data_IF_159554209698
#
_entry.id   IF_159554209698
#
_cell.length_a   1.000
_cell.length_b   1.000
_cell.length_c   1.000
_cell.angle_alpha   90.00
_cell.angle_beta   90.00
_cell.angle_gamma   90.00
#
_symmetry.space_group_name_H-M   'P 1'
#
loop_
_entity.id
_entity.type
_entity.pdbx_description
1 polymer ?
#
# COMPACT_ATOMS: atom_id res chain seq x y z
N UNK A 1 17.55 -10.17 17.19
CA UNK A 1 17.63 -10.21 15.44
C UNK A 1 16.50 -10.79 15.34
N UNK A 2 15.66 -10.15 14.36
CA UNK A 2 14.44 -10.75 13.83
C UNK A 2 14.75 -11.27 12.47
N UNK A 3 13.50 -12.63 12.20
CA UNK A 3 14.29 -13.60 11.25
C UNK A 3 13.13 -13.34 10.85
N UNK A 4 12.58 -13.19 9.45
CA UNK A 4 11.92 -12.67 8.86
C UNK A 4 11.46 -13.96 7.32
N UNK A 5 10.26 -14.24 7.25
CA UNK A 5 10.15 -15.12 5.58
C UNK A 5 10.60 -16.88 6.72
N UNK A 6 10.59 -17.33 5.31
CA UNK A 6 10.19 -19.05 5.27
C UNK A 6 11.88 -19.23 5.68
N UNK A 7 12.95 -18.45 4.78
CA UNK A 7 14.49 -18.51 5.09
C UNK A 7 14.86 -17.88 6.05
N UNK A 8 14.10 -17.50 7.04
CA UNK A 8 14.80 -16.38 8.31
C UNK A 8 15.92 -15.68 7.73
N UNK A 9 15.06 -14.80 6.96
CA UNK A 9 16.12 -13.15 6.24
C UNK A 9 16.10 -13.00 7.46
N UNK A 10 16.79 -11.31 7.93
CA UNK A 10 17.55 -11.01 8.63
C UNK A 10 16.34 -9.60 9.32
N UNK A 11 16.00 -9.06 7.60
CA UNK A 11 14.81 -8.29 7.54
C UNK A 11 13.73 -8.44 6.60
N UNK A 12 12.61 -7.97 6.60
CA UNK A 12 11.92 -7.83 5.34
C UNK A 12 11.24 -6.56 5.19
N UNK A 13 10.99 -6.04 3.70
CA UNK A 13 10.19 -5.13 3.59
C UNK A 13 8.93 -5.45 2.34
N UNK A 14 7.75 -4.70 3.24
CA UNK A 14 6.70 -4.96 2.48
C UNK A 14 6.08 -4.15 1.40
N UNK A 15 6.48 -4.93 0.15
CA UNK A 15 6.19 -3.93 -0.80
C UNK A 15 4.22 -3.50 -1.57
N UNK A 16 4.00 -2.49 -1.45
CA UNK A 16 2.87 -1.92 -1.59
C UNK A 16 2.47 -0.54 -2.26
N UNK A 17 1.56 -0.58 -2.95
CA UNK A 17 0.93 0.26 -4.02
C UNK A 17 -0.52 1.09 -3.57
N UNK A 18 -0.56 2.32 -3.70
CA UNK A 18 -1.59 2.72 -2.88
C UNK A 18 -2.44 3.88 -3.98
N UNK A 19 -3.64 3.79 -3.81
CA UNK A 19 -4.69 5.07 -4.84
C UNK A 19 -4.20 4.62 -6.32
N UNK A 20 -5.21 4.51 -7.01
CA UNK A 20 -5.92 4.27 -8.40
C UNK A 20 -6.66 5.34 -9.08
N UNK A 21 -6.07 5.76 -10.02
CA UNK A 21 -7.26 6.47 -11.01
C UNK A 21 -8.03 7.79 -10.22
N UNK A 22 -9.59 7.98 -10.04
CA UNK A 22 -10.21 9.35 -10.11
C UNK A 22 -10.55 9.03 -8.23
N UNK A 23 -10.59 7.75 -8.08
CA UNK A 23 -11.52 7.40 -6.41
C UNK A 23 -11.47 7.83 -6.07
N UNK A 24 -10.15 8.68 -5.16
CA UNK A 24 -10.00 10.20 -4.47
C UNK A 24 -10.64 10.84 -4.41
N UNK A 25 -10.64 11.62 -5.83
CA UNK A 25 -11.06 12.57 -6.42
C UNK A 25 -12.52 12.93 -6.18
N UNK A 26 -13.23 11.90 -6.68
CA UNK A 26 -14.68 11.28 -6.64
C UNK A 26 -15.40 11.84 -5.24
N UNK A 27 -14.55 11.25 -4.09
CA UNK A 27 -14.85 11.03 -3.06
C UNK A 27 -15.21 12.68 -2.49
N UNK A 28 -13.96 13.05 -2.65
CA UNK A 28 -13.75 14.62 -2.22
C UNK A 28 -14.71 15.91 -2.96
N UNK A 29 -15.49 15.40 -4.35
CA UNK A 29 -15.68 15.91 -5.12
C UNK A 29 -15.03 17.28 -5.94
N UNK A 30 -13.74 16.78 -6.17
CA UNK A 30 -12.75 17.28 -6.50
C UNK A 30 -12.81 17.51 -8.24
N UNK A 31 -13.68 16.70 -8.72
CA UNK A 31 -13.65 16.60 -10.56
C UNK A 31 -14.91 17.44 -10.71
N UNK A 32 -14.54 18.16 -11.89
CA UNK A 32 -16.39 18.51 -12.79
C UNK A 32 -16.75 17.66 -12.53
N UNK A 33 -18.05 17.71 -12.85
CA UNK A 33 -19.23 16.51 -13.37
C UNK A 33 -19.47 16.38 -14.20
N UNK A 34 -19.29 17.43 -15.39
CA UNK A 34 -18.37 16.55 -16.97
C UNK A 34 -17.19 15.89 -17.27
N UNK A 35 -16.05 16.15 -15.92
CA UNK A 35 -15.06 15.21 -15.99
C UNK A 35 -15.25 13.79 -17.08
N UNK A 36 -14.35 12.92 -17.44
CA UNK A 36 -14.31 11.53 -18.04
C UNK A 36 -13.95 10.97 -17.06
N UNK A 37 -14.10 9.66 -16.71
CA UNK A 37 -14.12 9.00 -16.03
C UNK A 37 -13.19 7.93 -16.83
N UNK A 38 -12.25 7.01 -16.40
CA UNK A 38 -11.48 6.45 -16.71
C UNK A 38 -10.36 6.19 -17.77
N UNK A 39 -9.99 7.73 -17.65
CA UNK A 39 -8.85 8.20 -18.37
C UNK A 39 -7.52 8.52 -17.48
N UNK A 40 -7.71 7.92 -16.40
CA UNK A 40 -6.70 9.24 -15.58
C UNK A 40 -5.07 8.40 -15.76
N UNK A 41 -4.19 9.25 -15.68
CA UNK A 41 -2.93 9.57 -16.30
C UNK A 41 -1.97 8.17 -15.18
N UNK A 42 -2.26 8.35 -13.73
CA UNK A 42 -1.63 7.08 -12.98
C UNK A 42 -2.44 5.66 -13.05
N UNK A 43 -3.79 5.57 -13.80
CA UNK A 43 -3.66 4.07 -14.27
C UNK A 43 -3.27 3.62 -15.51
N UNK A 44 -3.58 4.46 -16.83
CA UNK A 44 -2.93 4.94 -17.95
C UNK A 44 -1.68 4.62 -18.39
N UNK A 45 -0.97 5.73 -17.81
CA UNK A 45 0.72 5.72 -18.02
C UNK A 45 1.26 5.36 -17.14
N UNK A 46 1.31 5.75 -15.87
CA UNK A 46 2.47 5.24 -14.53
C UNK A 46 1.97 4.17 -13.93
N UNK A 47 0.70 3.39 -13.92
CA UNK A 47 0.74 2.15 -13.78
C UNK A 47 1.13 0.84 -14.17
N UNK A 48 0.99 1.13 -15.64
CA UNK A 48 2.23 0.64 -16.74
C UNK A 48 3.25 0.14 -16.63
N UNK A 49 3.74 1.64 -16.55
CA UNK A 49 5.10 1.74 -16.17
C UNK A 49 5.74 0.78 -15.05
N UNK A 50 5.09 0.95 -13.80
CA UNK A 50 5.25 0.80 -12.89
C UNK A 50 5.31 -1.07 -12.61
N UNK A 51 4.26 -1.57 -13.56
CA UNK A 51 3.93 -3.46 -13.21
C UNK A 51 5.16 -3.29 -14.14
N UNK A 52 6.21 -2.95 -15.40
CA UNK A 52 6.88 -3.66 -16.05
C UNK A 52 8.55 -3.28 -15.20
N UNK A 53 8.55 -2.43 -14.14
CA UNK A 53 9.61 -2.17 -13.55
C UNK A 53 9.38 -3.27 -12.21
N UNK A 54 8.47 -3.65 -11.96
CA UNK A 54 8.03 -4.62 -10.65
C UNK A 54 8.49 -5.85 -11.71
N UNK A 55 8.14 -6.14 -12.72
CA UNK A 55 8.30 -7.53 -13.57
C UNK A 55 9.96 -7.58 -13.89
N UNK A 56 10.64 -6.52 -14.46
CA UNK A 56 12.30 -6.14 -14.77
C UNK A 56 12.86 -6.98 -13.26
N UNK A 57 12.41 -6.24 -12.07
CA UNK A 57 13.01 -6.42 -11.19
C UNK A 57 12.79 -8.26 -9.81
N UNK A 58 11.55 -8.98 -10.53
CA UNK A 58 11.27 -9.86 -10.03
C UNK A 58 10.70 -9.66 -8.92
N UNK A 59 9.77 -8.25 -8.65
CA UNK A 59 9.40 -7.69 -7.07
C UNK A 59 7.51 -7.79 -7.56
N UNK A 60 7.01 -8.32 -6.65
CA UNK A 60 5.45 -8.49 -6.79
C UNK A 60 5.17 -7.55 -5.31
N UNK A 61 3.78 -7.14 -5.07
CA UNK A 61 3.42 -5.85 -4.39
C UNK A 61 1.66 -6.24 -4.15
N UNK A 62 1.51 -5.68 -2.65
CA UNK A 62 0.07 -5.67 -2.68
C UNK A 62 -0.48 -4.29 -3.61
N UNK A 63 -1.22 -4.20 -4.52
CA UNK A 63 -1.91 -3.02 -4.65
C UNK A 63 -3.09 -2.58 -3.84
N UNK A 64 -3.36 -1.74 -2.70
CA UNK A 64 -4.09 -1.08 -2.06
C UNK A 64 -5.42 -0.35 -3.18
N UNK A 65 -6.33 -0.58 -3.77
CA UNK A 65 -6.99 -0.12 -4.78
C UNK A 65 -8.66 0.19 -3.71
N UNK A 66 -9.29 1.24 -3.94
CA UNK A 66 -10.48 1.38 -3.95
C UNK A 66 -11.28 0.91 -4.85
N UNK A 67 -12.29 0.36 -3.98
CA UNK A 67 -12.97 -1.02 -4.92
C UNK A 67 -14.21 -0.51 -6.00
N UNK A 68 -14.41 0.85 -5.93
CA UNK A 68 -15.25 1.30 -7.10
C UNK A 68 -14.31 1.07 -8.73
N UNK A 69 -13.14 0.82 -8.30
CA UNK A 69 -11.99 0.76 -9.49
C UNK A 69 -12.76 -0.61 -10.30
N UNK A 70 -13.26 -1.61 -9.52
CA UNK A 70 -13.67 -3.04 -10.30
C UNK A 70 -14.32 -2.39 -11.43
N UNK A 71 -14.95 -1.20 -11.24
CA UNK A 71 -16.31 -0.76 -12.42
C UNK A 71 -15.02 0.11 -13.41
N UNK A 72 -14.64 1.24 -12.78
CA UNK A 72 -13.87 2.16 -13.57
C UNK A 72 -12.83 1.65 -14.61
N UNK A 73 -11.65 0.94 -14.12
CA UNK A 73 -10.70 0.12 -14.40
C UNK A 73 -10.48 -1.18 -14.64
N UNK A 74 -11.66 -2.11 -14.87
CA UNK A 74 -11.43 -3.77 -14.54
C UNK A 74 -9.87 -4.06 -15.56
N UNK A 75 -9.78 -3.60 -16.29
CA UNK A 75 -8.56 -4.23 -17.14
C UNK A 75 -7.56 -3.76 -16.62
N UNK A 76 -7.18 -2.85 -15.73
CA UNK A 76 -5.67 -2.63 -14.95
C UNK A 76 -6.21 -3.52 -13.76
N UNK A 77 -7.09 -3.66 -13.14
CA UNK A 77 -6.84 -4.69 -11.91
C UNK A 77 -6.64 -6.21 -12.57
N UNK A 78 -7.16 -6.70 -13.45
CA UNK A 78 -7.30 -7.39 -13.92
C UNK A 78 -5.30 -7.92 -14.47
N UNK A 79 -4.73 -6.80 -15.18
CA UNK A 79 -3.80 -6.99 -15.32
C UNK A 79 -2.71 -7.21 -13.96
N UNK A 80 -2.64 -6.37 -12.92
CA UNK A 80 -2.11 -6.47 -12.22
C UNK A 80 -2.15 -7.87 -11.15
N UNK A 81 -3.75 -8.70 -11.22
CA UNK A 81 -3.83 -9.66 -10.96
C UNK A 81 -2.91 -11.27 -11.67
N UNK A 82 -2.72 -10.60 -13.22
CA UNK A 82 -1.97 -11.42 -14.05
C UNK A 82 -0.70 -11.43 -13.86
N UNK A 83 -0.09 -10.30 -13.21
CA UNK A 83 1.21 -10.31 -13.29
C UNK A 83 1.43 -10.70 -11.77
N UNK A 84 0.60 -11.27 -11.25
CA UNK A 84 1.08 -12.17 -9.86
C UNK A 84 1.11 -11.43 -8.26
N UNK A 85 -0.02 -10.02 -8.52
CA UNK A 85 0.44 -8.97 -7.78
C UNK A 85 -1.17 -9.24 -6.99
N UNK A 86 -0.68 -9.12 -5.25
CA UNK A 86 -2.09 -9.40 -4.72
C UNK A 86 -2.89 -7.68 -5.02
N UNK A 87 -4.27 -7.88 -4.68
CA UNK A 87 -5.45 -6.30 -4.89
C UNK A 87 -5.75 -6.53 -3.17
N UNK A 88 -5.35 -5.65 -2.71
CA UNK A 88 -5.99 -5.50 -1.52
C UNK A 88 -7.25 -4.38 -1.38
N UNK A 89 -8.04 -4.26 -0.42
CA UNK A 89 -8.91 -3.08 -0.50
C UNK A 89 -8.82 -2.16 0.22
N UNK A 90 -8.84 -0.76 -0.31
CA UNK A 90 -8.81 0.78 0.35
C UNK A 90 -9.94 1.20 0.70
N UNK A 91 -10.80 0.58 0.87
CA UNK A 91 -12.23 1.61 0.93
C UNK A 91 -13.46 1.58 -0.57
N UNK A 92 -14.39 2.13 -0.42
CA UNK A 92 -15.06 2.28 -1.81
C UNK A 92 -14.38 3.28 -2.51
N UNK A 93 -14.16 4.85 -2.45
CA UNK A 93 -13.67 5.85 -2.69
C UNK A 93 -12.56 6.83 -2.33
N UNK A 94 -11.69 5.97 -1.46
CA UNK A 94 -11.03 6.37 -0.25
C UNK A 94 -11.83 7.21 0.57
N UNK A 95 -12.57 6.81 1.50
CA UNK A 95 -13.54 7.55 2.61
C UNK A 95 -12.54 7.59 3.81
N UNK A 96 -12.89 9.36 4.08
CA UNK A 96 -12.20 9.59 6.00
C UNK A 96 -12.92 8.34 6.68
N UNK A 97 -11.93 7.56 6.74
CA UNK A 97 -12.67 6.18 7.94
C UNK A 97 -12.49 6.49 8.80
N UNK A 98 -11.80 7.75 9.19
CA UNK A 98 -12.18 7.30 10.69
C UNK A 98 -13.62 8.25 11.22
N UNK A 99 -13.87 9.21 10.18
CA UNK A 99 -15.39 9.87 10.22
C UNK A 99 -16.49 8.72 10.24
N UNK A 100 -16.40 7.86 9.57
CA UNK A 100 -17.42 6.60 9.24
C UNK A 100 -18.15 6.32 10.70
N UNK A 101 -19.47 6.22 10.53
CA UNK A 101 -20.42 5.66 11.66
C UNK A 101 -19.96 4.06 11.42
N UNK A 102 -20.47 3.28 12.53
CA UNK A 102 -20.65 1.90 12.08
C UNK A 102 -21.46 1.56 11.18
N UNK A 103 -22.62 1.83 11.33
CA UNK A 103 -23.58 1.68 9.82
C UNK A 103 -22.52 2.13 8.33
N UNK A 104 -22.29 3.10 8.34
CA UNK A 104 -21.25 3.98 7.03
C UNK A 104 -20.12 2.50 6.76
N UNK A 105 -19.16 2.47 7.93
CA UNK A 105 -18.20 1.48 7.91
C UNK A 105 -18.59 -0.01 7.17
N UNK A 106 -19.37 -0.39 7.81
CA UNK A 106 -20.18 -1.76 7.49
C UNK A 106 -20.67 -1.70 5.86
N UNK A 107 -21.13 -0.59 5.50
CA UNK A 107 -22.15 -0.65 4.01
C UNK A 107 -21.01 -0.21 3.36
N UNK A 108 -19.93 0.29 3.48
CA UNK A 108 -18.72 0.55 2.64
C UNK A 108 -17.88 -0.81 2.58
N UNK A 109 -17.49 -1.38 3.41
CA UNK A 109 -17.06 -2.92 3.22
C UNK A 109 -17.86 -3.79 2.58
N UNK A 110 -18.91 -3.95 3.45
CA UNK A 110 -19.71 -4.66 2.55
C UNK A 110 -20.17 -4.59 0.71
N UNK A 111 -20.30 -3.21 0.63
CA UNK A 111 -20.54 -2.98 -0.93
C UNK A 111 -18.80 -2.89 -1.72
N UNK A 112 -18.03 -2.84 -0.83
CA UNK A 112 -16.69 -3.26 -1.23
C UNK A 112 -16.38 -4.34 -2.08
N UNK A 113 -16.43 -5.33 -1.14
CA UNK A 113 -16.45 -7.09 -1.08
C UNK A 113 -17.26 -7.62 -2.19
N UNK A 114 -18.78 -6.84 -2.10
CA UNK A 114 -19.64 -7.43 -3.24
C UNK A 114 -19.16 -7.02 -4.78
N UNK A 115 -18.57 -5.71 -4.41
CA UNK A 115 -18.11 -5.54 -5.78
C UNK A 115 -16.58 -6.47 -6.55
N UNK A 116 -16.01 -6.13 -5.25
CA UNK A 116 -14.87 -7.35 -5.98
C UNK A 116 -14.84 -8.42 -5.63
N UNK A 117 -16.38 -9.39 -5.51
CA UNK A 117 -16.80 -10.80 -6.01
C UNK A 117 -17.58 -10.97 -7.07
N UNK A 118 -17.97 -9.64 -7.46
CA UNK A 118 -18.60 -9.56 -8.79
C UNK A 118 -18.02 -9.31 -9.63
N UNK A 119 -16.51 -8.74 -9.69
CA UNK A 119 -15.59 -8.52 -10.28
C UNK A 119 -14.65 -10.24 -10.58
N UNK A 120 -14.62 -11.10 -9.82
CA UNK A 120 -14.17 -12.35 -9.43
C UNK A 120 -12.67 -12.21 -8.43
N UNK A 121 -12.54 -11.54 -8.00
CA UNK A 121 -11.08 -11.76 -6.74
C UNK A 121 -12.36 -11.45 -5.19
N UNK A 122 -11.36 -11.62 -4.38
CA UNK A 122 -12.06 -11.90 -3.19
C UNK A 122 -10.51 -11.49 -2.30
N UNK A 123 -10.20 -9.58 -2.20
CA UNK A 123 -9.19 -9.21 -1.50
C UNK A 123 -9.39 -9.53 -0.15
N UNK A 124 -7.57 -9.92 0.49
CA UNK A 124 -7.77 -10.60 1.75
C UNK A 124 -7.04 -9.15 2.77
N UNK A 125 -6.58 -8.31 2.26
CA UNK A 125 -6.01 -7.42 2.70
C UNK A 125 -6.83 -6.36 2.54
N UNK A 126 -6.59 -5.52 3.79
CA UNK A 126 -7.25 -4.10 3.98
C UNK A 126 -6.08 -2.94 4.52
N UNK A 127 -6.40 -1.94 3.94
CA UNK A 127 -5.55 -0.79 4.42
C UNK A 127 -6.57 0.12 4.63
N UNK A 128 -6.86 1.13 5.72
CA UNK A 128 -7.43 2.13 5.77
C UNK A 128 -7.20 3.67 4.87
N UNK A 129 -8.01 4.09 4.63
CA UNK A 129 -7.55 5.56 4.02
C UNK A 129 -7.09 6.46 4.93
N UNK A 130 -5.97 6.92 4.82
CA UNK A 130 -5.34 7.97 5.69
C UNK A 130 -4.79 7.15 6.92
N UNK A 131 -4.97 5.68 6.74
CA UNK A 131 -3.79 4.64 7.57
C UNK A 131 -4.62 4.43 9.11
N UNK A 132 -5.83 5.50 9.67
CA UNK A 132 -6.21 5.11 10.96
C UNK A 132 -7.67 4.43 10.75
N UNK A 133 -7.65 3.60 12.13
CA UNK A 133 -8.61 2.68 11.97
C UNK A 133 -9.65 2.70 13.13
N UNK A 134 -11.08 2.77 13.02
CA UNK A 134 -11.86 2.65 14.04
C UNK A 134 -11.75 1.87 15.27
N UNK A 135 -11.69 1.54 16.67
CA UNK A 135 -11.53 0.49 17.13
C UNK A 135 -12.79 -0.47 16.67
N UNK A 136 -13.65 -0.70 16.13
CA UNK A 136 -14.86 -1.38 15.45
C UNK A 136 -14.24 -2.20 14.11
N UNK A 137 -12.93 -1.54 13.43
CA UNK A 137 -13.02 -1.74 12.15
C UNK A 137 -12.08 -3.27 12.16
N UNK A 138 -11.68 -3.45 13.01
CA UNK A 138 -11.03 -4.88 12.99
C UNK A 138 -11.90 -6.06 13.12
N UNK A 139 -13.32 -5.85 13.66
CA UNK A 139 -14.22 -7.04 14.45
C UNK A 139 -15.14 -6.85 12.55
N UNK A 140 -14.92 -5.58 12.27
CA UNK A 140 -16.03 -5.47 10.80
C UNK A 140 -15.27 -6.30 9.72
N UNK A 141 -13.97 -5.87 9.88
CA UNK A 141 -13.30 -6.52 8.47
C UNK A 141 -13.00 -8.21 8.72
N UNK A 142 -12.86 -8.72 9.85
CA UNK A 142 -12.69 -10.09 9.84
C UNK A 142 -14.12 -10.86 9.40
N UNK A 143 -15.26 -10.14 10.07
CA UNK A 143 -16.70 -10.74 9.74
C UNK A 143 -16.93 -10.93 8.26
N UNK A 144 -16.26 -10.20 7.37
CA UNK A 144 -16.30 -9.93 6.18
C UNK A 144 -15.51 -10.60 4.87
N UNK A 145 -14.37 -11.15 6.10
CA UNK A 145 -13.48 -12.41 5.23
C UNK A 145 -11.90 -11.27 4.74
N UNK A 146 -11.62 -10.54 5.46
CA UNK A 146 -10.54 -9.80 5.44
C UNK A 146 -9.48 -10.72 6.81
N UNK A 147 -8.46 -11.00 6.04
CA UNK A 147 -7.61 -11.63 6.83
C UNK A 147 -6.16 -11.15 7.81
N UNK A 148 -6.10 -9.96 7.42
CA UNK A 148 -4.60 -9.42 7.63
C UNK A 148 -5.39 -7.39 6.98
N UNK A 149 -4.52 -6.72 7.99
CA UNK A 149 -4.41 -5.14 7.46
C UNK A 149 -3.56 -4.45 7.91
N UNK A 150 -3.31 -3.04 7.42
CA UNK A 150 -2.34 -2.48 7.28
C UNK A 150 -2.23 -1.11 7.88
N UNK A 151 -2.54 -0.84 9.05
CA UNK A 151 -3.00 0.92 9.44
C UNK A 151 -1.47 1.58 9.72
N UNK A 152 -1.79 2.38 9.97
CA UNK A 152 -0.31 3.67 10.36
C UNK A 152 -0.14 3.14 11.65
N UNK A 153 1.35 2.93 12.04
CA UNK A 153 2.21 2.81 13.20
C UNK A 153 1.87 1.47 13.67
N UNK A 154 2.40 1.31 14.96
CA UNK A 154 2.49 -0.15 15.98
C UNK A 154 3.47 -0.97 15.41
N UNK A 155 2.84 -2.09 15.67
CA UNK A 155 3.95 -3.57 15.74
C UNK A 155 3.07 -4.55 14.74
N UNK A 156 3.81 -5.10 14.25
CA UNK A 156 3.53 -6.44 12.98
C UNK A 156 3.14 -7.26 13.80
N UNK A 157 1.60 -7.96 14.40
CA UNK A 157 1.47 -8.95 15.07
C UNK A 157 0.23 -9.73 14.53
N UNK A 158 -0.25 -10.94 15.13
CA UNK A 158 -1.30 -11.06 15.35
C UNK A 158 -2.26 -10.57 15.93
N UNK A 159 -3.12 -10.14 15.94
CA UNK A 159 -4.37 -9.64 17.55
C UNK A 159 -5.97 -10.20 16.67
N UNK A 160 -6.16 -10.68 17.73
CA UNK A 160 -7.60 -11.46 17.22
C UNK A 160 -8.01 -12.41 16.34
N UNK A 161 -7.21 -12.95 15.87
CA UNK A 161 -7.24 -13.64 14.61
C UNK A 161 -6.87 -12.94 13.14
N UNK A 162 -6.75 -11.58 13.24
CA UNK A 162 -6.15 -10.59 11.87
C UNK A 162 -5.07 -10.48 12.53
N UNK A 163 -4.52 -10.50 11.12
CA UNK A 163 -2.57 -10.23 11.41
C UNK A 163 -2.08 -8.34 10.70
N UNK A 164 -2.04 -7.88 11.61
CA UNK A 164 -1.53 -6.84 11.30
C UNK A 164 0.04 -6.57 11.11
N UNK A 165 0.11 -5.68 9.60
CA UNK A 165 1.10 -5.65 8.64
C UNK A 165 1.52 -3.74 8.70
N UNK A 166 1.43 -3.24 9.64
CA UNK A 166 1.19 -1.67 9.52
C UNK A 166 2.36 -0.97 8.55
N UNK A 167 2.81 0.18 8.28
CA UNK A 167 3.23 1.42 8.20
C UNK A 167 3.57 1.99 8.84
N UNK A 168 4.85 2.31 8.57
CA UNK A 168 5.53 4.11 8.83
C UNK A 168 5.61 5.20 7.77
N UNK A 169 4.65 6.27 8.11
CA UNK A 169 4.99 7.53 7.30
C UNK A 169 6.49 7.98 6.69
N UNK A 170 7.61 7.26 7.25
CA UNK A 170 8.87 7.26 6.99
C UNK A 170 9.07 6.92 5.22
N UNK A 171 8.54 5.83 5.12
CA UNK A 171 8.49 5.14 4.10
C UNK A 171 6.63 4.91 3.13
N UNK A 172 6.73 6.37 3.10
CA UNK A 172 5.32 6.99 2.24
C UNK A 172 5.90 8.06 0.96
N UNK A 173 5.79 7.64 -0.01
CA UNK A 173 6.15 8.82 -0.89
C UNK A 173 5.10 9.96 -0.72
N UNK A 174 4.23 9.88 -1.06
CA UNK A 174 3.18 10.65 -0.55
C UNK A 174 3.30 11.83 0.89
N UNK A 175 3.60 11.05 1.51
CA UNK A 175 3.45 11.31 3.13
C UNK A 175 4.72 13.13 2.96
N UNK A 176 6.04 12.60 1.83
CA UNK A 176 6.84 13.43 1.67
C UNK A 176 6.87 14.10 0.68
N UNK A 177 6.71 14.23 -0.81
CA UNK A 177 6.18 14.61 -1.86
C UNK A 177 5.07 16.00 -1.86
N UNK A 178 3.53 15.75 -0.81
CA UNK A 178 3.21 16.33 -1.46
C UNK A 178 2.69 17.37 -0.30
N UNK A 179 2.32 18.49 -0.51
CA UNK A 179 2.02 19.78 0.41
C UNK A 179 0.97 19.34 1.39
N UNK A 180 -0.07 18.56 1.21
CA UNK A 180 -1.08 18.16 2.01
C UNK A 180 -0.86 17.30 3.06
N UNK A 181 0.44 16.85 3.21
CA UNK A 181 1.23 16.46 4.45
C UNK A 181 1.46 17.11 5.19
N UNK A 182 1.74 18.30 5.30
CA UNK A 182 2.80 19.63 5.93
C UNK A 182 2.18 19.57 7.63
N UNK A 183 1.14 19.41 7.64
CA UNK A 183 0.72 19.61 9.17
C UNK A 183 0.94 18.13 9.79
N UNK A 184 1.07 17.12 8.92
CA UNK A 184 1.61 15.55 9.62
C UNK A 184 2.84 15.88 9.64
N UNK A 185 3.39 16.08 8.57
CA UNK A 185 5.26 15.90 9.11
C UNK A 185 5.35 16.88 10.21
N UNK A 186 4.63 18.23 10.49
CA UNK A 186 5.35 18.64 11.57
C UNK A 186 4.74 18.48 12.90
N UNK A 187 3.63 17.47 13.18
CA UNK A 187 3.09 16.52 14.10
C UNK A 187 4.40 15.50 14.00
N UNK A 188 5.25 15.29 13.32
CA UNK A 188 6.17 14.32 13.40
C UNK A 188 7.72 14.68 14.00
N UNK A 189 7.27 15.67 13.36
CA UNK A 189 8.89 16.43 13.70
C UNK A 189 9.55 16.60 12.27
N UNK A 190 9.19 15.92 11.15
CA UNK A 190 9.83 16.27 10.05
C UNK A 190 9.75 17.57 9.71
N UNK A 191 10.45 18.15 8.66
CA UNK A 191 10.13 19.49 7.85
C UNK A 191 8.90 19.40 7.68
N UNK A 192 8.19 20.76 7.87
CA UNK A 192 6.67 21.29 7.08
C UNK A 192 6.93 21.51 5.57
N UNK A 193 8.21 22.00 4.71
CA UNK A 193 8.11 21.44 3.10
C UNK A 193 8.45 20.11 2.64
N UNK A 194 7.45 19.81 1.60
CA UNK A 194 7.90 18.81 0.30
C UNK A 194 9.59 18.34 0.88
N UNK A 195 9.89 17.36 0.32
CA UNK A 195 11.36 17.02 -0.07
C UNK A 195 11.09 16.89 -1.66
N UNK A 196 12.25 17.45 -2.43
CA UNK A 196 12.36 16.89 -4.08
C UNK A 196 12.50 15.48 -4.01
N UNK A 197 12.16 14.78 -5.23
CA UNK A 197 11.90 13.55 -5.32
C UNK A 197 13.51 12.55 -5.44
N UNK A 198 14.62 13.20 -5.69
CA UNK A 198 16.12 12.62 -5.63
C UNK A 198 16.48 12.35 -4.34
N UNK A 199 15.95 13.49 -3.20
CA UNK A 199 16.17 13.33 -2.00
C UNK A 199 15.66 12.31 -1.39
N UNK A 200 14.00 12.36 -1.77
CA UNK A 200 13.20 11.21 -1.52
C UNK A 200 13.87 9.86 -1.53
N UNK A 201 14.63 9.22 -2.45
CA UNK A 201 15.12 8.72 -3.26
C UNK A 201 16.31 8.18 -2.66
N UNK A 202 17.41 8.79 -2.22
CA UNK A 202 18.22 8.89 -1.17
C UNK A 202 18.16 8.83 0.36
N UNK A 203 17.05 9.20 0.58
CA UNK A 203 16.12 8.79 1.91
C UNK A 203 15.47 7.60 2.03
N UNK A 204 15.31 7.61 1.24
CA UNK A 204 14.70 5.43 1.26
C UNK A 204 15.85 4.61 1.27
N UNK A 205 16.40 4.71 0.20
CA UNK A 205 17.63 3.47 0.64
C UNK A 205 18.28 3.81 1.60
N UNK A 206 18.48 5.10 2.27
CA UNK A 206 19.14 4.92 3.56
C UNK A 206 18.12 4.43 4.88
N UNK A 207 17.08 4.37 4.76
CA UNK A 207 15.90 3.85 5.39
C UNK A 207 15.94 2.18 5.05
N UNK A 208 16.22 1.85 3.87
CA UNK A 208 15.95 0.73 4.07
C UNK A 208 16.92 0.04 3.99
N UNK A 209 18.69 0.71 4.01
CA UNK A 209 19.71 0.16 4.34
C UNK A 209 19.74 -0.04 5.93
N UNK A 210 19.41 1.01 6.87
CA UNK A 210 19.14 0.60 8.19
C UNK A 210 18.58 -0.14 8.60
N UNK A 211 16.95 -0.40 7.81
CA UNK A 211 16.17 -1.39 8.30
C UNK A 211 17.25 -2.80 8.01
N UNK A 212 17.90 -3.14 7.02
CA UNK A 212 18.38 -4.24 6.39
C UNK A 212 19.80 -4.44 7.79
N UNK A 213 20.19 -3.40 8.14
CA UNK A 213 21.15 -3.64 9.57
C UNK A 213 21.01 -3.72 10.37
N UNK A 214 19.64 -2.73 11.31
CA UNK A 214 18.85 -3.31 12.22
C UNK A 214 18.15 -4.90 12.25
N UNK A 215 17.58 -5.71 11.19
CA UNK A 215 17.35 -7.11 11.17
C UNK A 215 15.94 -6.56 11.67
N UNK A 216 14.88 -5.43 11.02
CA UNK A 216 13.89 -5.26 11.13
C UNK A 216 13.05 -5.32 9.72
N UNK A 217 11.14 -4.80 10.09
CA UNK A 217 10.92 -4.94 8.84
C UNK A 217 9.80 -3.78 8.58
N UNK A 218 9.83 -3.13 7.60
CA UNK A 218 8.82 -1.89 7.09
C UNK A 218 8.04 -2.38 5.90
N UNK A 219 6.91 -1.31 5.74
CA UNK A 219 5.95 -1.33 4.72
C UNK A 219 6.22 -0.21 3.67
N UNK A 220 7.15 0.00 2.69
CA UNK A 220 7.19 0.59 1.72
C UNK A 220 5.69 1.04 0.97
N UNK A 221 5.38 2.34 0.59
CA UNK A 221 4.08 2.73 0.28
C UNK A 221 4.38 3.78 -0.90
N UNK A 222 4.19 3.06 -2.26
CA UNK A 222 4.17 4.16 -3.44
C UNK A 222 2.88 4.74 -3.82
N UNK A 223 2.56 5.61 -4.78
CA UNK A 223 1.36 5.81 -5.25
C UNK A 223 1.80 6.34 -6.96
N UNK A 224 0.95 5.64 -7.69
CA UNK A 224 1.34 6.06 -9.11
C UNK A 224 1.11 7.24 -10.02
N UNK A 225 0.08 8.00 -8.93
CA UNK A 225 -0.17 9.65 -9.37
C UNK A 225 1.07 9.91 -9.29
N UNK A 226 1.92 10.06 -8.11
CA UNK A 226 3.44 10.68 -7.81
C UNK A 226 4.34 10.35 -9.02
N UNK A 227 4.52 9.30 -9.98
CA UNK A 227 5.17 8.47 -10.75
C UNK A 227 5.01 9.50 -12.12
N UNK A 228 3.89 10.24 -12.21
CA UNK A 228 3.99 11.04 -13.22
C UNK A 228 5.01 12.42 -13.59
N UNK A 229 5.61 12.72 -12.57
CA UNK A 229 6.99 13.01 -12.28
C UNK A 229 7.97 12.35 -12.80
N UNK A 230 9.06 12.43 -14.05
CA UNK A 230 9.80 11.78 -14.40
C UNK A 230 11.25 11.50 -13.58
N UNK A 231 11.50 12.53 -12.30
CA UNK A 231 12.26 12.58 -11.20
C UNK A 231 11.87 11.97 -10.89
N UNK A 232 10.80 11.26 -9.98
CA UNK A 232 10.47 10.51 -9.17
C UNK A 232 10.21 9.11 -9.72
N UNK A 233 10.21 9.18 -10.97
CA UNK A 233 10.09 7.49 -11.72
C UNK A 233 11.32 7.38 -11.54
N UNK A 234 12.14 7.90 -11.89
CA UNK A 234 13.72 7.84 -12.00
C UNK A 234 14.29 7.08 -10.45
N UNK A 235 13.64 7.77 -9.72
CA UNK A 235 14.48 7.35 -7.92
C UNK A 235 13.19 6.06 -7.56
N UNK A 236 12.38 5.66 -8.00
CA UNK A 236 11.38 4.66 -8.31
C UNK A 236 12.01 3.28 -8.42
N UNK A 237 12.67 3.74 -9.80
CA UNK A 237 13.44 2.75 -10.68
C UNK A 237 14.66 1.81 -9.58
N UNK A 238 15.50 3.70 -9.34
CA UNK A 238 17.02 3.41 -8.30
C UNK A 238 16.42 2.62 -7.14
N UNK A 239 15.26 2.88 -6.53
CA UNK A 239 14.87 2.17 -5.56
C UNK A 239 14.48 0.55 -5.73
N UNK A 240 13.63 0.19 -6.42
CA UNK A 240 13.19 -1.39 -7.15
C UNK A 240 14.70 -2.04 -6.73
N UNK A 241 15.62 -1.78 -7.91
CA UNK A 241 17.45 -1.48 -7.75
C UNK A 241 17.28 -1.70 -7.03
N UNK A 242 17.79 -1.05 -5.93
CA UNK A 242 17.95 -1.59 -4.47
C UNK A 242 17.78 -2.65 -3.40
N UNK A 243 16.48 -2.52 -3.78
CA UNK A 243 15.38 -3.70 -2.90
C UNK A 243 16.03 -4.51 -3.46
N UNK A 244 16.51 -5.37 -4.76
CA UNK A 244 16.82 -6.54 -5.43
C UNK A 244 18.25 -6.49 -4.66
N UNK A 245 19.53 -5.49 -4.60
CA UNK A 245 20.42 -5.82 -4.51
C UNK A 245 20.12 -6.41 -3.10
N UNK A 246 19.45 -5.50 -2.03
CA UNK A 246 19.45 -6.20 -0.53
C UNK A 246 18.71 -7.60 -0.42
N UNK A 247 17.78 -8.25 -1.70
CA UNK A 247 17.39 -9.60 -1.60
C UNK A 247 18.34 -10.65 -2.08
N UNK A 248 19.45 -10.10 -3.20
CA UNK A 248 20.65 -10.68 -3.57
C UNK A 248 21.25 -10.98 -2.60
N UNK A 249 21.69 -9.96 -1.92
CA UNK A 249 22.71 -10.57 -0.68
C UNK A 249 21.95 -10.85 0.49
N UNK A 250 20.61 -11.55 0.39
CA UNK A 250 19.80 -12.37 1.77
C UNK A 250 19.91 -11.42 2.59
N UNK A 251 20.02 -10.20 2.81
CA UNK A 251 19.81 -9.21 3.65
C UNK A 251 18.12 -8.86 4.05
N UNK A 252 17.14 -8.95 3.16
CA UNK A 252 16.19 -8.67 3.39
C UNK A 252 15.07 -9.54 2.39
N UNK A 253 14.11 -9.54 3.31
CA UNK A 253 12.45 -10.49 2.24
C UNK A 253 11.67 -9.46 1.75
N UNK A 254 11.96 -9.24 0.31
CA UNK A 254 10.97 -8.04 -0.45
C UNK A 254 9.68 -9.20 -0.35
N UNK A 255 8.62 -8.52 -0.33
CA UNK A 255 7.06 -9.43 -0.22
C UNK A 255 6.13 -8.44 -0.64
N UNK A 256 4.97 -9.01 -0.89
CA UNK A 256 3.65 -8.28 -0.85
C UNK A 256 2.92 -8.51 0.48
N UNK A 257 2.08 -8.07 0.87
CA UNK A 257 1.44 -7.61 2.55
C UNK A 257 0.73 -9.57 2.78
N UNK A 258 0.15 -9.88 2.25
CA UNK A 258 -0.36 -10.87 1.88
C UNK A 258 0.31 -12.26 2.81
N UNK A 259 0.92 -11.99 1.79
CA UNK A 259 2.60 -13.35 2.16
C UNK A 259 2.94 -12.95 3.27
N UNK A 260 3.41 -11.77 3.97
CA UNK A 260 3.74 -11.88 5.03
C UNK A 260 3.31 -11.53 6.17
N UNK A 261 1.50 -11.54 5.76
CA UNK A 261 0.79 -11.97 7.35
C UNK A 261 0.68 -13.46 7.06
N UNK A 262 0.55 -14.40 6.09
CA UNK A 262 0.33 -15.57 6.08
C UNK A 262 1.50 -16.32 7.01
N UNK A 263 3.03 -15.29 6.90
CA UNK A 263 4.04 -16.00 7.66
C UNK A 263 3.99 -15.49 9.15
N UNK A 264 3.43 -14.43 9.33
CA UNK A 264 2.92 -13.92 10.88
C UNK A 264 1.95 -15.07 11.55
N UNK A 265 1.18 -15.34 10.87
CA UNK A 265 0.14 -16.53 11.22
C UNK A 265 1.04 -18.18 11.36
N UNK A 266 1.61 -17.97 10.25
CA UNK A 266 2.59 -19.56 10.53
C UNK A 266 3.29 -19.41 11.95
N UNK A 267 4.20 -18.57 12.08
CA UNK A 267 4.84 -18.48 12.90
C UNK A 267 4.53 -18.32 14.69
N UNK A 268 3.65 -18.51 14.35
CA UNK A 268 2.80 -18.19 16.39
C UNK A 268 2.72 -20.04 16.27
N UNK A 269 2.36 -20.47 15.52
CA UNK A 269 2.03 -21.83 15.58
C UNK A 269 3.18 -23.09 15.74
N UNK A 270 4.34 -22.38 15.13
CA UNK A 270 5.48 -23.56 15.92
C UNK A 270 6.42 -22.63 17.77
#
# INVERSE_FOLDING_TARGET
>A
MGKFGPDGLPSAVVLTVDNLGEASALQRGDRPADAPIGDDPSVTTALPWLLDELDAHDLTATFFVEAINTEIYPDALREIAARGHELGLHGWRHEEWTSLSAAEERAVIGRSMEAFAAFGNSPRGFRPPGGEMNARSPTLLKESGIEWCSPAGGEAAMRRGLAYVPFDWRLVDAYHLMDSFAALRVARGDPESPLGPRALADRFEEELQDLANAGSRQTLILHPFLMLDDEWSDGVHRLLGFICELVRERRTWAVPGGAFAGWLRSARTS
#
